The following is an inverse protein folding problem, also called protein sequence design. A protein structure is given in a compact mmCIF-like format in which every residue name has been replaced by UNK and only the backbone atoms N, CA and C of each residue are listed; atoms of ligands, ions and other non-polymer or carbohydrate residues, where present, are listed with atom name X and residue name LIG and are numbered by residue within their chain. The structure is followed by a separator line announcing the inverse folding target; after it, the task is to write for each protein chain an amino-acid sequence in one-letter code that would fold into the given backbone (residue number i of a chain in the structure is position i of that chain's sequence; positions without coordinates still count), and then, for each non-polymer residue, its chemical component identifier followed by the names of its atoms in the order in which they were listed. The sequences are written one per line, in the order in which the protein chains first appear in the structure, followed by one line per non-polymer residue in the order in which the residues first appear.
data_IF_404873913902
#
_entry.id   IF_404873913902
#
_cell.length_a   1.000
_cell.length_b   1.000
_cell.length_c   1.000
_cell.angle_alpha   90.00
_cell.angle_beta   90.00
_cell.angle_gamma   90.00
#
_symmetry.space_group_name_H-M   'P 1'
#
loop_
_entity.id
_entity.type
_entity.pdbx_description
1 polymer ?
#
# COMPACT_ATOMS: atom_id res chain seq x y z
N UNK A 1 10.62 -1.14 -28.66
CA UNK A 1 9.02 -1.99 -28.03
C UNK A 1 8.02 -0.54 -28.67
N UNK A 2 7.17 -0.82 -28.61
CA UNK A 2 5.80 -0.29 -29.06
C UNK A 2 4.78 0.21 -28.07
N UNK A 3 4.31 0.97 -28.27
CA UNK A 3 3.83 1.81 -26.89
C UNK A 3 2.13 1.24 -26.60
N UNK A 4 1.94 0.69 -25.97
CA UNK A 4 0.43 0.08 -25.15
C UNK A 4 0.18 -0.90 -26.94
N UNK A 5 0.73 -0.77 -27.80
CA UNK A 5 0.19 -1.37 -29.01
C UNK A 5 1.37 -2.13 -29.62
N UNK A 6 0.78 -3.14 -30.57
CA UNK A 6 1.95 -4.12 -31.45
C UNK A 6 1.75 -3.75 -32.92
N UNK A 7 1.43 -2.51 -33.53
CA UNK A 7 1.17 -2.26 -34.85
C UNK A 7 2.28 -1.83 -35.39
N UNK A 8 3.89 -1.71 -35.03
CA UNK A 8 4.99 -1.73 -35.92
C UNK A 8 5.29 -3.37 -35.83
N UNK A 9 4.75 -4.19 -35.31
CA UNK A 9 5.32 -5.64 -35.50
C UNK A 9 4.89 -5.88 -37.02
N UNK A 10 4.15 -5.61 -37.85
CA UNK A 10 3.91 -6.29 -39.14
C UNK A 10 5.44 -6.07 -39.75
N UNK A 11 5.27 -4.94 -39.57
CA UNK A 11 6.03 -4.12 -40.68
C UNK A 11 7.54 -4.73 -40.42
N UNK A 12 7.82 -4.95 -39.39
CA UNK A 12 9.14 -5.34 -38.72
C UNK A 12 9.44 -6.35 -39.17
N UNK A 13 8.48 -7.56 -38.77
CA UNK A 13 8.63 -8.76 -39.52
C UNK A 13 8.89 -8.94 -40.94
N UNK A 14 7.85 -8.11 -42.25
CA UNK A 14 7.68 -7.84 -43.38
C UNK A 14 9.23 -7.67 -43.12
N UNK A 15 10.56 -6.64 -42.59
CA UNK A 15 11.70 -6.39 -43.24
C UNK A 15 12.52 -7.67 -43.37
N UNK A 16 12.32 -8.07 -41.98
CA UNK A 16 13.01 -9.42 -41.71
C UNK A 16 13.01 -10.78 -42.86
N UNK A 17 11.81 -10.44 -43.36
CA UNK A 17 11.60 -11.60 -44.46
C UNK A 17 12.35 -11.45 -45.52
N UNK A 18 12.92 -10.04 -45.90
CA UNK A 18 13.32 -9.55 -46.77
C UNK A 18 14.87 -9.82 -46.48
N UNK A 19 15.21 -10.34 -45.85
CA UNK A 19 16.81 -10.49 -45.47
C UNK A 19 17.05 -11.72 -45.76
N UNK A 20 18.53 -11.32 -45.93
CA UNK A 20 19.26 -12.75 -46.47
C UNK A 20 18.89 -13.89 -45.03
N UNK A 21 19.17 -15.04 -44.99
CA UNK A 21 19.09 -16.02 -43.87
C UNK A 21 20.39 -15.95 -43.01
N UNK A 22 21.31 -15.94 -43.52
CA UNK A 22 22.73 -15.36 -43.20
C UNK A 22 22.98 -13.91 -42.41
N UNK A 23 22.03 -13.20 -42.25
CA UNK A 23 22.00 -11.65 -41.88
C UNK A 23 21.95 -11.94 -40.60
N UNK A 24 22.70 -11.15 -39.97
CA UNK A 24 22.94 -11.41 -38.25
C UNK A 24 22.18 -10.25 -37.58
N UNK A 25 21.30 -9.47 -38.15
CA UNK A 25 20.42 -8.94 -37.96
C UNK A 25 18.93 -9.61 -37.08
N UNK A 26 18.60 -9.16 -35.88
CA UNK A 26 17.65 -9.34 -35.21
C UNK A 26 16.56 -8.55 -34.92
N UNK A 27 15.56 -8.43 -35.16
CA UNK A 27 14.34 -7.53 -34.35
C UNK A 27 13.66 -8.52 -33.25
N UNK A 28 13.68 -8.04 -32.11
CA UNK A 28 13.28 -8.14 -30.62
C UNK A 28 11.91 -7.49 -30.57
N UNK A 29 10.88 -8.30 -30.34
CA UNK A 29 9.52 -7.78 -30.27
C UNK A 29 9.29 -7.08 -28.66
N UNK A 30 8.72 -6.17 -28.38
CA UNK A 30 8.33 -5.95 -27.40
C UNK A 30 7.43 -4.63 -26.96
N UNK A 31 6.63 -4.70 -26.03
CA UNK A 31 5.41 -3.24 -25.72
C UNK A 31 6.01 -2.96 -24.50
N UNK A 32 5.64 -1.59 -24.70
CA UNK A 32 5.98 -0.71 -23.02
C UNK A 32 4.08 -0.44 -22.90
N UNK A 33 3.65 -0.88 -21.49
CA UNK A 33 2.70 -1.01 -21.26
C UNK A 33 2.49 -0.49 -19.81
N UNK A 34 1.37 -0.40 -19.36
CA UNK A 34 1.24 0.09 -17.40
C UNK A 34 0.41 -0.83 -17.13
N UNK A 35 1.38 -1.44 -15.63
CA UNK A 35 0.98 -2.32 -15.09
C UNK A 35 0.05 -1.71 -13.78
N UNK A 36 -1.28 -2.39 -13.56
CA UNK A 36 -1.79 -1.57 -12.49
C UNK A 36 -1.94 -2.84 -11.53
N UNK A 37 -1.46 -2.78 -10.26
CA UNK A 37 -2.25 -3.55 -9.63
C UNK A 37 -3.50 -3.80 -8.88
N UNK A 38 -4.72 -4.55 -9.58
CA UNK A 38 -6.19 -4.23 -9.54
C UNK A 38 -6.51 -5.44 -8.60
N UNK A 39 -5.55 -6.41 -8.74
CA UNK A 39 -5.78 -7.41 -7.60
C UNK A 39 -5.25 -7.37 -5.96
N UNK A 40 -4.72 -5.98 -5.20
CA UNK A 40 -4.36 -5.62 -4.21
C UNK A 40 -5.91 -5.64 -3.67
N UNK A 41 -5.80 -6.71 -3.06
CA UNK A 41 -6.86 -6.14 -1.50
C UNK A 41 -6.53 -5.52 -0.48
N UNK A 42 -7.71 -5.11 -0.25
CA UNK A 42 -7.67 -3.49 0.72
C UNK A 42 -7.39 -3.83 2.05
N UNK A 43 -7.79 -5.33 2.27
CA UNK A 43 -7.74 -6.13 3.75
C UNK A 43 -6.61 -7.33 3.40
N UNK A 44 -5.61 -7.17 3.92
CA UNK A 44 -4.59 -7.99 3.43
C UNK A 44 -4.30 -8.94 5.01
N UNK A 45 -4.20 -10.66 4.01
CA UNK A 45 -4.45 -11.92 4.95
C UNK A 45 -5.92 -11.64 6.56
N UNK A 46 -6.69 -11.00 5.62
CA UNK A 46 -8.47 -11.34 6.25
C UNK A 46 -8.79 -12.88 6.41
N UNK A 47 -9.62 -13.06 7.03
CA UNK A 47 -10.01 -14.53 8.28
C UNK A 47 -11.56 -14.35 8.21
N UNK A 48 -12.18 -13.38 7.35
CA UNK A 48 -13.67 -12.61 7.53
C UNK A 48 -14.00 -12.56 8.78
N UNK A 49 -12.83 -11.44 9.54
CA UNK A 49 -13.40 -10.66 10.51
C UNK A 49 -14.59 -9.68 10.33
N UNK A 50 -15.02 -9.20 11.34
CA UNK A 50 -16.17 -8.60 11.50
C UNK A 50 -15.72 -7.03 11.26
N UNK A 51 -16.60 -6.27 10.55
CA UNK A 51 -16.26 -4.39 10.81
C UNK A 51 -15.98 -3.90 12.02
N UNK A 52 -17.12 -4.77 12.73
CA UNK A 52 -17.37 -4.66 14.01
C UNK A 52 -16.26 -5.24 15.08
N UNK A 53 -15.54 -5.83 14.98
CA UNK A 53 -14.23 -6.20 15.51
C UNK A 53 -13.21 -5.24 16.37
N UNK A 54 -12.06 -5.71 16.70
CA UNK A 54 -11.10 -4.87 17.63
C UNK A 54 -10.11 -4.72 16.45
N UNK A 55 -9.72 -3.19 16.04
CA UNK A 55 -8.79 -2.61 15.29
C UNK A 55 -7.72 -1.78 16.28
N UNK A 56 -6.57 -1.95 15.67
CA UNK A 56 -5.21 -1.51 16.23
C UNK A 56 -4.93 -0.16 14.61
N UNK A 57 -5.46 1.00 14.64
CA UNK A 57 -5.12 1.92 13.88
C UNK A 57 -3.47 2.70 14.26
N UNK A 58 -2.59 2.77 13.26
CA UNK A 58 -1.02 2.86 13.71
C UNK A 58 -0.58 3.52 12.77
N UNK A 59 0.72 4.41 12.92
CA UNK A 59 1.43 4.68 11.78
C UNK A 59 3.07 5.06 12.72
N UNK A 60 4.02 5.33 11.87
CA UNK A 60 5.64 5.08 11.93
C UNK A 60 5.83 6.22 11.55
N UNK A 61 6.94 7.00 12.46
CA UNK A 61 7.93 7.56 11.79
C UNK A 61 9.07 7.09 12.12
N UNK A 62 10.29 6.60 10.38
CA UNK A 62 10.78 6.31 10.44
C UNK A 62 12.51 7.00 9.91
N UNK A 63 13.54 6.09 9.58
CA UNK A 63 14.62 7.20 9.19
C UNK A 63 14.86 6.70 7.75
N UNK A 64 13.75 6.54 7.02
CA UNK A 64 13.93 6.44 5.40
C UNK A 64 12.56 5.04 5.08
N UNK A 65 12.56 4.95 3.87
CA UNK A 65 11.40 4.10 3.04
C UNK A 65 11.72 2.45 3.01
N UNK A 66 13.13 2.10 3.24
CA UNK A 66 12.93 0.96 3.33
C UNK A 66 13.12 -0.03 4.87
N UNK A 67 11.89 -0.64 4.93
CA UNK A 67 11.69 -1.64 6.03
C UNK A 67 12.91 -2.71 6.69
N UNK A 68 13.76 -2.83 5.50
CA UNK A 68 15.60 -3.67 5.87
C UNK A 68 16.32 -2.83 5.87
N UNK A 69 16.51 -1.50 5.74
CA UNK A 69 17.67 -0.64 5.63
C UNK A 69 17.02 0.37 7.01
N UNK A 70 15.89 0.62 6.72
CA UNK A 70 16.03 2.10 7.53
C UNK A 70 15.22 1.60 8.81
N UNK A 71 14.71 2.40 10.18
CA UNK A 71 14.58 2.02 11.00
C UNK A 71 13.91 2.91 11.60
N UNK A 72 12.43 2.38 12.90
CA UNK A 72 11.20 3.17 13.27
C UNK A 72 12.22 3.97 14.52
N UNK A 73 11.63 5.16 14.34
CA UNK A 73 11.56 5.99 15.51
C UNK A 73 11.17 6.53 16.45
N UNK A 74 9.77 6.31 15.50
CA UNK A 74 8.14 6.51 16.46
C UNK A 74 7.07 5.70 16.31
N UNK A 75 6.59 5.13 17.08
CA UNK A 75 5.26 4.10 16.88
C UNK A 75 3.76 5.06 17.57
N UNK A 76 3.23 5.08 16.99
CA UNK A 76 1.68 5.89 17.25
C UNK A 76 0.52 4.81 16.91
N UNK A 77 -0.22 4.42 17.89
CA UNK A 77 -1.51 3.61 17.93
C UNK A 77 -2.32 3.90 18.55
N UNK A 78 -3.93 3.99 18.13
CA UNK A 78 -5.01 3.72 19.23
C UNK A 78 -5.46 2.64 18.58
N UNK A 79 -6.49 2.62 19.29
CA UNK A 79 -7.35 1.18 19.21
C UNK A 79 -9.33 1.14 19.43
N UNK A 80 -9.32 0.90 18.41
CA UNK A 80 -11.08 1.01 17.78
C UNK A 80 -11.50 -0.18 18.07
N UNK A 81 -12.42 0.34 19.32
CA UNK A 81 -13.72 -1.18 19.24
C UNK A 81 -15.34 -0.42 19.14
N UNK A 82 -15.60 -1.19 18.38
CA UNK A 82 -17.20 -0.71 18.25
C UNK A 82 -17.45 0.57 17.90
N UNK A 83 -15.99 0.86 17.06
CA UNK A 83 -16.17 1.90 16.61
C UNK A 83 -15.95 3.65 17.49
N UNK A 84 -15.11 2.53 18.24
CA UNK A 84 -15.06 4.07 19.20
C UNK A 84 -13.66 3.94 19.95
N UNK A 85 -13.15 5.05 20.40
CA UNK A 85 -11.27 5.10 20.18
C UNK A 85 -10.99 4.67 21.82
N UNK A 86 -10.79 3.33 22.11
CA UNK A 86 -10.77 3.03 23.58
C UNK A 86 -9.23 3.10 24.41
N UNK A 87 -8.13 3.16 23.90
CA UNK A 87 -6.55 3.08 24.02
C UNK A 87 -5.95 3.62 23.39
N UNK A 88 -4.96 4.25 23.81
CA UNK A 88 -3.36 4.52 22.42
C UNK A 88 -1.92 4.10 23.20
N UNK A 89 -1.19 3.87 22.22
CA UNK A 89 -0.23 3.48 22.47
C UNK A 89 0.78 4.86 22.10
N UNK A 90 2.04 4.71 22.30
CA UNK A 90 3.00 5.97 22.11
C UNK A 90 4.60 6.12 22.35
N UNK A 91 5.09 5.79 21.57
CA UNK A 91 6.21 5.76 22.16
C UNK A 91 7.65 6.12 20.89
N UNK A 92 8.78 6.72 21.78
CA UNK A 92 9.80 7.01 21.04
C UNK A 92 10.65 5.62 20.70
N UNK A 93 11.55 5.09 19.39
CA UNK A 93 12.30 4.15 19.51
C UNK A 93 13.62 5.00 18.90
N UNK A 94 14.73 4.12 20.01
CA UNK A 94 16.07 4.88 19.61
C UNK A 94 16.68 3.88 18.45
N UNK A 95 16.64 5.00 16.88
CA UNK A 95 17.38 3.56 16.09
C UNK A 95 18.99 3.24 15.94
N UNK A 96 19.38 3.71 17.09
CA UNK A 96 21.18 3.49 17.13
C UNK A 96 21.83 4.00 15.59
N UNK A 97 21.29 4.65 15.25
CA UNK A 97 21.62 5.25 14.03
C UNK A 97 21.48 6.72 13.85
N UNK A 98 22.27 7.85 13.37
CA UNK A 98 22.12 9.15 13.17
C UNK A 98 20.52 9.12 12.36
N UNK A 99 19.83 10.36 12.59
CA UNK A 99 18.61 10.53 11.94
C UNK A 99 18.91 10.94 10.62
N UNK A 100 18.38 10.63 9.05
CA UNK A 100 18.58 12.00 8.48
C UNK A 100 17.94 13.14 8.12
N UNK A 101 18.90 13.86 8.30
CA UNK A 101 18.18 15.52 8.24
C UNK A 101 16.99 15.98 7.49
N UNK A 102 16.89 15.33 6.71
CA UNK A 102 15.72 15.33 5.94
C UNK A 102 14.59 14.71 6.75
N UNK A 103 14.45 13.51 7.55
CA UNK A 103 13.75 13.02 7.99
C UNK A 103 13.45 14.05 9.51
N UNK A 104 14.30 14.12 9.74
CA UNK A 104 14.26 15.53 10.80
C UNK A 104 13.11 16.77 10.48
N UNK A 105 13.36 16.76 9.65
CA UNK A 105 12.76 18.00 8.80
C UNK A 105 11.44 17.84 8.62
N UNK A 106 11.00 16.76 8.29
CA UNK A 106 10.09 16.03 8.08
C UNK A 106 9.25 15.67 9.51
N UNK A 107 9.52 15.42 10.39
CA UNK A 107 9.32 14.46 11.84
C UNK A 107 9.29 15.53 12.71
N UNK A 108 9.91 16.59 12.49
CA UNK A 108 10.45 17.38 13.61
C UNK A 108 11.32 16.25 14.44
N UNK A 109 11.39 15.65 14.72
CA UNK A 109 12.17 14.27 15.30
C UNK A 109 13.31 14.31 15.47
N UNK A 110 14.32 14.66 16.78
CA UNK A 110 15.87 14.95 16.87
C UNK A 110 16.68 13.44 17.42
N UNK A 111 18.01 13.39 16.61
CA UNK A 111 18.74 12.55 17.75
C UNK A 111 18.51 12.17 19.62
N UNK A 112 18.27 13.67 19.93
CA UNK A 112 18.56 14.07 21.02
C UNK A 112 17.49 13.22 21.61
N UNK A 113 15.90 13.15 21.33
CA UNK A 113 14.60 13.01 21.47
C UNK A 113 14.51 11.30 21.68
N UNK A 114 15.10 11.27 20.67
CA UNK A 114 15.44 9.28 20.57
C UNK A 114 16.58 8.49 21.57
N UNK A 115 17.24 9.31 21.68
CA UNK A 115 18.47 8.85 22.41
C UNK A 115 18.36 7.89 23.58
N UNK A 116 17.47 8.22 24.37
CA UNK A 116 16.99 7.99 25.94
C UNK A 116 16.00 6.55 25.80
N UNK A 117 15.44 6.03 24.51
CA UNK A 117 14.45 5.28 24.30
C UNK A 117 15.39 4.18 24.24
N UNK A 118 13.87 2.89 24.77
CA UNK A 118 14.28 2.20 24.30
C UNK A 118 14.39 1.29 22.66
N UNK A 119 15.11 0.67 22.41
CA UNK A 119 15.43 0.27 21.08
C UNK A 119 14.32 -0.88 20.84
N UNK A 120 14.07 -1.10 19.67
CA UNK A 120 13.07 -1.93 19.03
C UNK A 120 12.70 -3.32 19.42
N UNK A 121 13.47 -3.66 19.58
CA UNK A 121 13.92 -5.04 20.31
C UNK A 121 13.23 -4.91 22.00
N UNK A 122 13.00 -3.90 22.52
CA UNK A 122 11.97 -3.86 23.78
C UNK A 122 10.95 -3.40 23.52
N UNK A 123 10.60 -2.66 22.40
CA UNK A 123 9.20 -1.93 22.38
C UNK A 123 8.05 -3.20 21.21
N UNK A 124 8.66 -3.53 20.36
CA UNK A 124 8.44 -4.44 19.48
C UNK A 124 7.07 -5.65 20.27
N UNK A 125 7.94 -6.42 21.15
CA UNK A 125 7.01 -6.99 22.44
C UNK A 125 5.80 -6.30 22.91
N UNK A 126 6.49 -5.04 23.57
CA UNK A 126 4.92 -3.93 24.30
C UNK A 126 4.23 -3.63 22.69
N UNK A 127 4.29 -3.24 21.72
CA UNK A 127 3.40 -3.06 20.78
C UNK A 127 2.32 -4.28 20.86
N UNK A 128 2.99 -5.66 19.96
CA UNK A 128 2.66 -6.39 19.49
C UNK A 128 1.66 -7.06 21.07
N UNK A 129 2.00 -6.99 22.24
CA UNK A 129 0.83 -7.20 23.02
C UNK A 129 -0.28 -5.82 22.89
N UNK A 130 -0.01 -4.72 23.03
CA UNK A 130 -1.12 -3.82 22.32
C UNK A 130 -2.13 -4.14 21.24
N UNK A 131 -1.48 -4.80 20.37
CA UNK A 131 -2.22 -5.03 19.29
C UNK A 131 -2.96 -6.74 19.64
N UNK A 132 -2.74 -7.17 20.37
CA UNK A 132 -3.24 -8.61 20.51
C UNK A 132 -3.68 -9.48 19.28
N UNK A 133 -5.12 -10.05 19.23
CA UNK A 133 -5.74 -10.01 18.22
C UNK A 133 -6.45 -9.18 17.18
N UNK A 134 -5.95 -7.92 17.17
CA UNK A 134 -6.80 -6.93 16.23
C UNK A 134 -6.22 -6.88 15.23
N UNK A 135 -7.50 -6.23 13.91
CA UNK A 135 -7.39 -6.33 13.16
C UNK A 135 -5.96 -4.91 12.92
N UNK A 136 -4.64 -5.03 12.36
CA UNK A 136 -4.21 -3.57 11.81
C UNK A 136 -4.69 -2.64 11.03
N UNK A 137 -4.33 -1.47 11.29
CA UNK A 137 -5.24 -0.61 10.10
C UNK A 137 -4.08 0.68 9.79
N UNK A 138 -3.63 1.18 8.82
CA UNK A 138 -2.85 2.21 8.63
C UNK A 138 -3.36 3.03 7.19
N UNK A 139 -2.53 4.49 6.84
CA UNK A 139 -2.36 4.92 5.54
C UNK A 139 -1.53 4.68 4.83
N UNK A 140 -1.75 3.73 3.69
CA UNK A 140 -0.83 2.95 2.87
C UNK A 140 -0.13 2.32 3.79
N UNK A 141 -0.89 0.96 4.61
CA UNK A 141 -1.02 0.06 5.46
C UNK A 141 0.37 -0.60 5.07
N UNK A 142 1.10 -1.10 3.32
CA UNK A 142 1.84 -2.07 2.61
C UNK A 142 3.11 -1.00 3.61
N UNK A 143 3.54 0.18 3.73
CA UNK A 143 4.60 0.95 4.79
C UNK A 143 4.45 0.43 6.06
N UNK A 144 3.88 0.63 6.73
CA UNK A 144 4.16 0.70 8.25
C UNK A 144 4.08 -0.98 8.42
N UNK A 145 3.37 -1.82 8.30
CA UNK A 145 3.20 -3.48 8.05
C UNK A 145 4.57 -3.84 7.42
N UNK A 146 5.05 -3.53 6.81
CA UNK A 146 6.39 -4.12 6.24
C UNK A 146 7.59 -3.42 7.14
N UNK A 147 7.46 -2.81 7.58
CA UNK A 147 8.29 -2.48 8.88
C UNK A 147 8.25 -3.02 10.25
N UNK A 148 6.96 -3.66 10.56
CA UNK A 148 6.56 -4.18 12.04
C UNK A 148 6.89 -5.77 11.47
N UNK A 149 6.69 -6.64 10.23
CA UNK A 149 6.82 -7.75 10.23
C UNK A 149 8.44 -8.03 10.04
N UNK A 150 9.21 -6.79 9.15
CA UNK A 150 10.69 -7.14 9.69
C UNK A 150 11.84 -7.36 10.79
N UNK A 151 11.17 -5.86 11.31
CA UNK A 151 11.43 -6.74 13.19
C UNK A 151 10.85 -7.34 13.50
N UNK A 152 10.00 -7.96 13.38
CA UNK A 152 9.10 -9.52 14.13
C UNK A 152 10.15 -10.61 13.23
N UNK A 153 10.55 -10.61 12.12
CA UNK A 153 11.20 -11.75 11.43
C UNK A 153 13.19 -11.40 12.11
N UNK A 154 13.48 -10.36 12.18
CA UNK A 154 14.49 -10.17 12.98
C UNK A 154 14.67 -10.84 14.28
N UNK A 155 13.57 -10.41 15.16
CA UNK A 155 13.31 -10.93 16.60
C UNK A 155 13.09 -12.47 16.39
N UNK A 156 12.97 -13.48 15.41
CA UNK A 156 12.60 -14.55 14.98
C UNK A 156 10.64 -15.30 15.41
N UNK A 157 10.01 -13.98 15.26
CA UNK A 157 8.75 -13.83 15.13
C UNK A 157 7.88 -13.64 13.87
N UNK A 158 7.09 -15.27 13.82
CA UNK A 158 6.43 -15.03 12.80
C UNK A 158 5.40 -14.04 12.93
N UNK A 159 5.22 -13.32 11.49
CA UNK A 159 4.18 -11.96 11.13
C UNK A 159 3.14 -13.06 11.14
N UNK A 160 1.94 -12.72 11.47
CA UNK A 160 0.54 -13.42 11.15
C UNK A 160 -0.72 -12.18 11.39
N UNK A 161 0.06 -11.12 10.34
CA UNK A 161 -1.47 -9.85 10.65
C UNK A 161 -2.35 -9.92 9.30
N UNK A 162 -3.43 -9.83 10.17
CA UNK A 162 -4.44 -8.92 9.18
C UNK A 162 -4.36 -7.38 9.12
N UNK A 163 -4.23 -6.79 7.71
CA UNK A 163 -4.24 -5.20 7.93
C UNK A 163 -5.16 -4.52 6.75
N UNK A 164 -5.19 -3.61 6.81
CA UNK A 164 -6.46 -3.20 6.28
C UNK A 164 -5.54 -1.76 5.59
N UNK A 165 -5.90 -1.12 4.19
CA UNK A 165 -5.44 0.00 4.03
C UNK A 165 -6.28 1.03 3.78
N UNK A 166 -6.31 2.35 4.30
CA UNK A 166 -7.80 3.25 3.97
C UNK A 166 -7.17 3.91 3.03
N UNK A 167 -6.07 3.98 2.19
CA UNK A 167 -6.27 4.53 1.01
C UNK A 167 -6.48 3.76 -0.17
N UNK A 168 -6.49 2.68 -0.12
CA UNK A 168 -7.31 1.34 -0.57
C UNK A 168 -8.61 2.22 -0.27
N UNK A 169 -9.23 1.96 0.74
CA UNK A 169 -10.61 1.99 1.24
C UNK A 169 -11.11 3.44 0.07
N UNK A 170 -10.23 4.39 0.51
CA UNK A 170 -10.23 6.04 0.18
C UNK A 170 -10.69 6.09 -1.46
N UNK A 171 -10.01 4.94 -2.49
CA UNK A 171 -10.12 5.10 -3.75
C UNK A 171 -11.46 4.58 -4.01
N UNK A 172 -11.93 3.66 -3.05
CA UNK A 172 -13.38 3.02 -3.46
C UNK A 172 -14.64 3.73 -2.96
N UNK A 173 -14.59 4.09 -1.63
CA UNK A 173 -15.43 5.06 -0.93
C UNK A 173 -15.57 6.60 -1.43
N UNK A 174 -14.36 7.24 -1.78
CA UNK A 174 -14.20 9.01 -2.29
C UNK A 174 -14.06 8.61 -3.96
N UNK A 175 -14.76 8.62 -4.81
CA UNK A 175 -14.31 8.43 -6.50
C UNK A 175 -14.39 9.26 -6.80
N UNK A 176 -14.35 10.72 -6.06
CA UNK A 176 -14.65 12.42 -6.46
C UNK A 176 -12.87 12.71 -6.49
N UNK A 177 -11.99 11.91 -5.41
CA UNK A 177 -10.89 12.31 -5.28
C UNK A 177 -9.55 12.34 -5.62
N UNK A 178 -8.88 13.50 -6.17
CA UNK A 178 -8.15 12.90 -7.03
C UNK A 178 -6.42 12.82 -6.40
N UNK A 179 -6.59 12.80 -5.14
CA UNK A 179 -5.69 12.80 -4.05
C UNK A 179 -5.81 12.02 -2.68
N UNK A 180 -5.28 11.00 -2.94
CA UNK A 180 -5.59 10.52 -0.83
C UNK A 180 -4.17 10.13 -0.27
N UNK A 181 -3.52 11.58 0.08
CA UNK A 181 -3.00 12.00 1.38
C UNK A 181 -3.51 11.90 2.68
N UNK A 182 -3.47 11.61 3.88
CA UNK A 182 -4.13 11.78 4.98
C UNK A 182 -4.86 13.15 5.15
N UNK A 183 -4.21 14.18 4.87
CA UNK A 183 -4.73 15.33 5.46
C UNK A 183 -5.97 15.69 4.13
N UNK A 184 -5.94 15.00 2.86
CA UNK A 184 -7.00 15.26 1.89
C UNK A 184 -8.02 14.53 2.56
N UNK A 185 -8.32 13.25 2.45
CA UNK A 185 -8.66 12.30 3.13
C UNK A 185 -9.66 12.53 4.55
N UNK A 186 -8.86 13.59 5.76
CA UNK A 186 -9.84 13.83 6.53
C UNK A 186 -10.44 15.03 6.42
N UNK A 187 -9.89 15.86 5.31
CA UNK A 187 -10.77 17.04 5.26
C UNK A 187 -11.98 16.55 4.06
N UNK A 188 -12.03 15.72 3.36
CA UNK A 188 -13.44 15.29 2.58
C UNK A 188 -14.07 14.95 3.67
N UNK A 189 -13.75 14.45 4.65
CA UNK A 189 -14.79 13.76 5.77
C UNK A 189 -14.77 14.38 6.87
N UNK A 190 -14.46 15.84 6.88
CA UNK A 190 -14.82 16.78 8.10
C UNK A 190 -14.45 16.40 9.34
N UNK A 191 -12.88 15.82 9.22
CA UNK A 191 -12.09 15.55 10.58
C UNK A 191 -11.06 16.65 10.73
N UNK A 192 -10.91 16.89 11.61
CA UNK A 192 -9.94 17.77 12.31
C UNK A 192 -8.57 17.18 12.40
N UNK A 193 -7.51 17.84 12.28
CA UNK A 193 -6.31 17.93 12.13
C UNK A 193 -5.41 18.86 12.89
N UNK A 194 -5.18 18.63 13.96
CA UNK A 194 -4.90 19.82 14.80
C UNK A 194 -3.02 19.67 14.70
N UNK A 195 -2.39 18.61 14.76
CA UNK A 195 -1.23 18.41 14.54
C UNK A 195 -0.64 17.21 13.34
N UNK A 196 0.54 17.32 12.54
CA UNK A 196 0.92 16.41 11.43
C UNK A 196 2.22 16.35 12.07
N UNK A 197 2.54 15.30 11.47
CA UNK A 197 3.87 14.35 11.69
C UNK A 197 4.26 13.64 12.88
N UNK A 198 3.19 13.71 13.89
CA UNK A 198 3.57 13.14 15.08
C UNK A 198 3.07 11.61 15.06
N UNK A 199 3.52 10.63 14.94
CA UNK A 199 2.54 9.05 14.95
C UNK A 199 1.16 9.10 15.37
N UNK A 200 1.35 9.39 16.86
CA UNK A 200 0.18 9.15 16.93
C UNK A 200 -1.09 9.87 17.09
N UNK A 201 -1.10 11.41 16.42
CA UNK A 201 -2.21 11.93 15.91
C UNK A 201 -2.26 11.23 14.37
N UNK A 202 -1.54 11.44 13.66
CA UNK A 202 -2.02 10.74 12.42
C UNK A 202 -2.03 9.64 12.18
N UNK A 203 -2.07 8.44 13.48
CA UNK A 203 -3.47 7.24 14.05
C UNK A 203 -4.43 7.30 14.02
N UNK A 204 -4.34 8.46 15.10
CA UNK A 204 -5.73 9.26 15.45
C UNK A 204 -6.48 9.51 14.57
N UNK A 205 -5.94 10.13 13.56
CA UNK A 205 -6.28 11.13 12.16
C UNK A 205 -7.20 10.00 11.31
N UNK A 206 -6.16 8.42 11.35
CA UNK A 206 -6.52 7.50 10.45
C UNK A 206 -7.55 6.65 10.93
N UNK A 207 -7.78 6.88 12.62
CA UNK A 207 -8.79 5.67 12.76
C UNK A 207 -9.87 6.66 12.83
N UNK A 208 -10.39 8.07 12.93
CA UNK A 208 -11.05 8.59 12.82
C UNK A 208 -12.04 8.92 11.39
N UNK A 209 -10.79 8.60 9.92
CA UNK A 209 -11.37 8.31 8.95
C UNK A 209 -11.91 7.11 8.83
N UNK A 210 -11.06 6.06 8.99
CA UNK A 210 -11.47 4.27 9.45
C UNK A 210 -13.06 4.14 9.98
N UNK A 211 -13.34 4.97 11.05
CA UNK A 211 -14.39 4.65 11.79
C UNK A 211 -15.80 5.09 10.82
N UNK A 212 -15.48 6.32 9.76
CA UNK A 212 -16.52 6.94 9.14
C UNK A 212 -16.42 5.70 8.02
N UNK A 213 -15.45 4.93 7.84
CA UNK A 213 -15.30 4.69 6.15
C UNK A 213 -16.01 2.81 6.33
N UNK A 214 -16.12 2.27 8.04
CA UNK A 214 -17.05 1.34 8.06
C UNK A 214 -18.19 1.98 8.45
N UNK A 215 -18.53 3.03 8.65
CA UNK A 215 -19.83 3.70 9.14
C UNK A 215 -20.61 3.37 7.55
N UNK A 216 -20.03 3.86 6.38
CA UNK A 216 -20.02 4.02 4.90
C UNK A 216 -20.25 2.50 3.96
N UNK A 217 -19.16 1.72 4.70
CA UNK A 217 -19.43 0.22 4.00
C UNK A 217 -20.51 -0.46 4.77
N UNK A 218 -21.07 -0.05 6.14
CA UNK A 218 -22.30 -0.78 6.75
C UNK A 218 -23.39 -0.85 6.25
N UNK A 219 -23.35 1.18 5.97
CA UNK A 219 -24.78 0.85 5.21
C UNK A 219 -24.87 0.75 3.77
N UNK A 220 -23.80 0.15 3.12
CA UNK A 220 -24.43 -0.73 2.04
C UNK A 220 -24.52 -2.62 1.96
N UNK A 221 -24.19 -2.75 3.50
CA UNK A 221 -24.65 -4.30 3.90
C UNK A 221 -23.42 -4.80 3.78
N UNK A 222 -22.34 -4.19 4.16
CA UNK A 222 -21.26 -4.75 3.81
C UNK A 222 -20.57 -5.46 5.27
N UNK A 223 -20.33 -5.77 5.99
CA UNK A 223 -19.78 -6.52 7.39
C UNK A 223 -19.01 -7.40 7.82
N UNK A 224 -18.28 -7.76 7.02
CA UNK A 224 -16.85 -8.09 7.24
C UNK A 224 -15.64 -8.36 6.00
N UNK A 225 -14.52 -8.59 6.56
CA UNK A 225 -13.40 -7.72 5.50
C UNK A 225 -13.19 -8.42 4.38
N UNK A 226 -14.03 -9.76 4.00
CA UNK A 226 -13.39 -10.27 3.19
C UNK A 226 -14.88 -10.04 2.11
N UNK A 227 -16.11 -9.30 2.48
CA UNK A 227 -16.85 -8.27 1.49
C UNK A 227 -16.39 -7.41 1.32
N UNK A 228 -15.62 -6.58 2.51
CA UNK A 228 -15.26 -5.14 2.05
C UNK A 228 -13.44 -5.23 0.48
N UNK A 229 -13.46 -6.40 0.34
CA UNK A 229 -12.02 -7.10 -0.26
C UNK A 229 -13.32 -7.25 -1.50
N UNK A 230 -14.14 -7.79 -1.54
CA UNK A 230 -14.95 -7.85 -2.63
C UNK A 230 -16.06 -6.99 -3.73
N UNK A 231 -16.21 -5.88 -2.06
CA UNK A 231 -16.66 -4.56 -2.95
C UNK A 231 -15.55 -3.57 -3.41
N UNK A 232 -14.66 -3.35 -3.22
CA UNK A 232 -13.38 -3.06 -3.54
C UNK A 232 -13.04 -3.41 -5.27
N UNK A 233 -13.05 -4.91 -5.26
CA UNK A 233 -12.46 -5.61 -6.45
C UNK A 233 -12.81 -4.93 -7.58
N UNK A 234 -14.44 -4.45 -7.31
CA UNK A 234 -15.25 -4.51 -8.92
C UNK A 234 -15.92 -3.04 -9.35
N UNK A 235 -14.68 -2.07 -8.57
CA UNK A 235 -15.12 -0.85 -8.48
C UNK A 235 -13.61 -0.26 -9.41
N UNK A 236 -14.90 0.24 -11.14
CA UNK A 236 -13.68 0.33 -11.78
C UNK A 236 -12.97 1.80 -12.29
N UNK A 237 -14.15 2.92 -11.24
CA UNK A 237 -13.09 4.18 -10.78
C UNK A 237 -12.22 3.89 -9.85
N UNK A 238 -12.06 2.69 -8.99
CA UNK A 238 -11.25 2.84 -8.08
C UNK A 238 -9.46 2.36 -8.78
N UNK A 239 -9.95 1.37 -9.65
CA UNK A 239 -8.90 0.71 -10.07
C UNK A 239 -8.21 1.90 -11.22
N UNK A 240 -9.16 2.74 -11.98
CA UNK A 240 -8.71 3.76 -12.78
C UNK A 240 -7.78 4.94 -11.84
N UNK A 241 -7.65 5.15 -10.40
CA UNK A 241 -7.38 5.30 -9.62
C UNK A 241 -5.55 5.38 -8.88
N UNK A 242 -5.92 3.87 -9.39
CA UNK A 242 -4.10 3.20 -8.67
C UNK A 242 -3.42 3.84 -9.26
N UNK A 243 -2.01 3.32 -8.68
CA UNK A 243 -0.47 3.14 -9.40
C UNK A 243 -0.24 3.00 -10.71
N UNK A 244 0.22 3.30 -11.43
CA UNK A 244 0.52 2.24 -12.60
C UNK A 244 2.00 2.70 -12.99
N UNK A 245 2.46 1.30 -13.14
CA UNK A 245 4.18 1.03 -13.38
C UNK A 245 4.29 0.64 -14.94
N UNK A 246 5.32 1.67 -15.20
CA UNK A 246 5.45 1.18 -16.84
C UNK A 246 7.00 -0.18 -16.68
N UNK A 247 5.88 -0.76 -17.57
CA UNK A 247 6.87 -2.26 -17.78
C UNK A 247 7.24 -2.95 -19.16
N UNK A 248 8.18 -3.17 -19.73
CA UNK A 248 8.77 -3.39 -20.83
C UNK A 248 8.64 -4.91 -20.74
N UNK A 249 7.52 -5.35 -22.03
CA UNK A 249 7.52 -7.03 -22.06
C UNK A 249 8.24 -7.28 -23.30
N UNK A 250 9.29 -8.42 -23.30
CA UNK A 250 9.94 -8.66 -24.79
C UNK A 250 9.63 -10.06 -25.15
N UNK A 251 9.14 -10.70 -26.36
CA UNK A 251 9.34 -11.46 -26.26
C UNK A 251 10.44 -11.99 -26.68
N UNK A 252 10.55 -13.40 -26.17
CA UNK A 252 11.62 -14.36 -26.07
C UNK A 252 12.13 -14.75 -27.40
N UNK A 253 10.50 -15.30 -28.01
CA UNK A 253 10.46 -16.52 -29.19
C UNK A 253 8.77 -16.45 -30.04
N UNK A 254 8.91 -17.22 -30.94
CA UNK A 254 7.63 -16.71 -31.57
C UNK A 254 6.18 -17.08 -30.35
N UNK A 255 6.22 -18.22 -29.44
CA UNK A 255 5.08 -18.13 -28.54
C UNK A 255 4.47 -16.67 -27.63
N UNK A 256 5.59 -16.33 -27.62
CA UNK A 256 5.78 -15.05 -27.11
C UNK A 256 5.41 -13.87 -27.39
N UNK A 257 5.84 -13.93 -28.57
CA UNK A 257 5.08 -13.13 -29.83
C UNK A 257 4.13 -13.12 -29.82
N UNK A 258 3.28 -14.24 -30.05
CA UNK A 258 1.73 -14.23 -30.07
C UNK A 258 1.26 -13.74 -28.76
N UNK A 259 1.68 -14.54 -27.21
CA UNK A 259 1.40 -14.21 -26.45
C UNK A 259 0.94 -12.41 -26.13
N UNK A 260 2.21 -11.95 -26.53
CA UNK A 260 2.14 -10.17 -26.47
C UNK A 260 0.86 -9.78 -27.66
N UNK A 261 0.05 -10.16 -28.32
CA UNK A 261 -0.79 -10.27 -29.47
C UNK A 261 -1.72 -10.06 -28.73
N UNK A 262 -2.16 -11.36 -27.62
CA UNK A 262 -3.00 -11.83 -26.57
C UNK A 262 -3.35 -10.92 -25.67
N UNK A 263 -1.89 -10.36 -24.69
CA UNK A 263 -1.88 -9.39 -23.97
C UNK A 263 -2.86 -8.27 -24.15
N UNK A 264 -2.09 -7.64 -25.59
CA UNK A 264 -2.74 -6.38 -25.79
C UNK A 264 -4.35 -6.49 -26.47
N UNK A 265 -4.67 -6.67 -26.95
CA UNK A 265 -5.84 -7.27 -27.37
C UNK A 265 -6.80 -7.54 -26.03
N UNK A 266 -6.20 -8.25 -24.75
CA UNK A 266 -7.42 -8.25 -23.88
C UNK A 266 -7.09 -6.70 -22.93
N UNK A 267 -5.77 -6.27 -22.91
CA UNK A 267 -5.91 -4.85 -22.37
C UNK A 267 -6.47 -3.97 -22.80
N UNK A 268 -6.95 -4.12 -24.37
CA UNK A 268 -7.72 -3.18 -24.74
C UNK A 268 -9.47 -3.44 -24.88
N UNK A 269 -9.45 -5.11 -24.91
CA UNK A 269 -11.00 -5.80 -24.97
C UNK A 269 -11.87 -5.65 -24.07
N UNK A 270 -10.81 -6.01 -22.80
CA UNK A 270 -11.69 -6.52 -21.55
C UNK A 270 -11.36 -5.47 -20.26
N UNK A 271 -10.19 -4.17 -20.38
CA UNK A 271 -9.73 -3.71 -19.68
C UNK A 271 -9.52 -2.86 -19.59
N UNK A 272 -9.86 -1.84 -20.98
CA UNK A 272 -9.36 -1.13 -21.24
C UNK A 272 -11.16 0.05 -21.20
N UNK A 273 -11.54 0.86 -20.03
CA UNK A 273 -12.95 1.49 -19.93
C UNK A 273 -12.57 3.04 -20.07
#
# INVERSE_FOLDING_TARGET
TDHGVVQAFPDANHYIETLDKDDPFKVIYGVEGYLVDDLQDVAVNEKGQSLKGTYVVFDLETTGFSSVKDKIIEIGAVKVENGEITDKYSTFVNPKIPIPFRITQLTSITDEMVMESPEIETILPQFLKFVGDAVLVAHNASFDVSFIEENCRQQGIEPDFTSVDTVGLARVLLPTLSKFKLNVVAKALNISQEHHHRAVDDARVTAEIYVKFIQMLEERGIETLDQMNHFGAHNAEAIRKMPSYHVIVLAKNDIGRVNLYTLISKSHLEYFG
#
